data_IF_372063563390
#
_entry.id   IF_372063563390
#
_cell.length_a   1.000
_cell.length_b   1.000
_cell.length_c   1.000
_cell.angle_alpha   90.00
_cell.angle_beta   90.00
_cell.angle_gamma   90.00
#
_symmetry.space_group_name_H-M   'P 1'
#
loop_
_entity.id
_entity.type
_entity.pdbx_description
1 polymer ?
#
# COMPACT_ATOMS: atom_id res chain seq x y z
N UNK A 1 -25.67 -43.38 -6.56
CA UNK A 1 -25.16 -42.56 -5.48
C UNK A 1 -24.26 -41.85 -5.55
N UNK A 2 -24.50 -40.38 -5.90
CA UNK A 2 -22.95 -39.80 -6.77
C UNK A 2 -22.65 -38.72 -5.66
N UNK A 3 -21.36 -39.08 -5.15
CA UNK A 3 -20.43 -38.59 -4.43
C UNK A 3 -20.33 -36.94 -4.21
N UNK A 4 -21.00 -36.46 -3.67
CA UNK A 4 -20.46 -34.90 -3.56
C UNK A 4 -19.76 -34.20 -3.97
N UNK A 5 -19.34 -33.57 -4.90
CA UNK A 5 -18.03 -32.94 -5.56
C UNK A 5 -17.22 -31.79 -4.40
N UNK A 6 -16.08 -32.24 -4.02
CA UNK A 6 -15.28 -31.47 -2.82
C UNK A 6 -15.01 -30.27 -3.82
N UNK A 7 -15.92 -29.31 -4.41
CA UNK A 7 -15.81 -27.97 -4.62
C UNK A 7 -16.25 -27.05 -4.02
N UNK A 8 -17.44 -27.18 -2.78
CA UNK A 8 -17.86 -26.26 -2.20
C UNK A 8 -17.28 -26.04 -0.15
N UNK A 9 -16.31 -26.77 -0.30
CA UNK A 9 -16.05 -26.78 0.83
C UNK A 9 -15.02 -26.19 1.35
N UNK A 10 -14.74 -25.04 0.67
CA UNK A 10 -13.36 -23.84 0.39
C UNK A 10 -14.11 -23.06 0.79
N UNK A 11 -15.36 -22.10 0.53
CA UNK A 11 -16.05 -20.94 0.61
C UNK A 11 -15.89 -20.37 2.22
N UNK A 12 -14.47 -20.92 2.89
CA UNK A 12 -14.04 -20.71 4.31
C UNK A 12 -12.76 -19.71 4.18
N UNK A 13 -12.06 -19.86 3.01
CA UNK A 13 -10.41 -19.54 3.26
C UNK A 13 -10.99 -18.06 3.00
N UNK A 14 -10.85 -16.78 3.99
CA UNK A 14 -10.59 -15.69 3.16
C UNK A 14 -9.41 -15.39 2.35
N UNK A 15 -9.63 -15.13 1.21
CA UNK A 15 -8.94 -14.50 -0.21
C UNK A 15 -8.51 -13.62 0.36
N UNK A 16 -6.97 -14.32 0.69
CA UNK A 16 -5.82 -13.18 0.95
C UNK A 16 -6.03 -12.26 -0.16
N UNK A 17 -6.32 -10.95 0.45
CA UNK A 17 -6.64 -10.21 -0.93
C UNK A 17 -4.66 -9.74 -1.23
N UNK A 18 -4.78 -8.31 -2.28
CA UNK A 18 -3.33 -8.16 -2.47
C UNK A 18 -3.12 -7.17 -1.42
N UNK A 19 -4.11 -6.42 -0.93
CA UNK A 19 -3.95 -5.27 0.30
C UNK A 19 -3.84 -6.40 2.06
N UNK A 20 -4.17 -7.11 1.97
CA UNK A 20 -3.59 -8.29 3.10
C UNK A 20 -2.23 -8.60 3.12
N UNK A 21 -2.07 -9.30 2.00
CA UNK A 21 -0.39 -9.20 1.56
C UNK A 21 0.58 -7.76 2.15
N UNK A 22 0.04 -6.81 1.61
CA UNK A 22 1.24 -6.27 1.74
C UNK A 22 0.94 -5.22 3.03
N UNK A 23 -0.21 -5.52 3.89
CA UNK A 23 0.04 -4.93 5.16
C UNK A 23 0.98 -5.97 5.99
N UNK A 24 1.05 -7.45 5.78
CA UNK A 24 1.56 -8.31 5.93
C UNK A 24 3.07 -8.30 5.78
N UNK A 25 3.46 -8.21 4.46
CA UNK A 25 5.03 -8.00 4.31
C UNK A 25 5.31 -6.55 5.03
N UNK A 26 4.90 -5.46 5.52
CA UNK A 26 5.06 -4.25 5.79
C UNK A 26 5.12 -5.14 7.14
N UNK A 27 4.30 -5.03 8.23
CA UNK A 27 4.61 -6.36 9.53
C UNK A 27 5.93 -7.08 9.75
N UNK A 28 5.98 -7.26 8.96
CA UNK A 28 7.25 -8.84 9.05
C UNK A 28 8.37 -7.46 8.61
N UNK A 29 8.72 -7.20 7.40
CA UNK A 29 9.58 -6.31 7.51
C UNK A 29 10.09 -5.51 8.58
N UNK A 30 8.63 -5.25 9.29
CA UNK A 30 9.33 -4.61 11.08
C UNK A 30 10.19 -5.35 11.63
N UNK A 31 9.47 -6.78 11.69
CA UNK A 31 10.26 -7.56 12.38
C UNK A 31 11.47 -8.20 12.22
N UNK A 32 12.04 -8.37 10.85
CA UNK A 32 13.12 -8.24 10.17
C UNK A 32 14.30 -7.10 10.86
N UNK A 33 13.69 -5.71 10.65
CA UNK A 33 14.35 -4.48 11.43
C UNK A 33 14.61 -4.86 12.94
N UNK A 34 13.40 -5.06 13.73
CA UNK A 34 13.80 -5.12 15.07
C UNK A 34 14.31 -6.60 15.39
N UNK A 35 13.97 -7.67 15.04
CA UNK A 35 14.49 -9.11 15.72
C UNK A 35 15.08 -9.21 14.92
N UNK A 36 16.02 -9.00 13.42
CA UNK A 36 16.74 -9.57 12.51
C UNK A 36 16.50 -10.80 11.92
N UNK A 37 17.32 -11.63 11.17
CA UNK A 37 16.75 -11.98 9.75
C UNK A 37 16.00 -13.06 9.57
N UNK A 38 15.63 -13.37 11.04
CA UNK A 38 14.65 -14.70 11.30
C UNK A 38 13.47 -15.15 10.42
N UNK A 39 12.86 -13.74 10.27
CA UNK A 39 12.12 -13.52 9.26
C UNK A 39 12.10 -13.76 7.76
N UNK A 40 13.26 -13.82 7.42
CA UNK A 40 13.33 -13.16 6.22
C UNK A 40 12.57 -14.49 5.17
N UNK A 41 12.46 -16.13 5.94
CA UNK A 41 11.75 -16.50 5.09
C UNK A 41 10.07 -16.45 4.73
N UNK A 42 9.88 -15.70 5.63
CA UNK A 42 8.24 -15.54 5.70
C UNK A 42 8.10 -13.91 4.88
N UNK A 43 9.27 -13.40 4.98
CA UNK A 43 9.50 -12.18 3.95
C UNK A 43 8.86 -12.79 2.37
N UNK A 44 9.80 -13.48 2.22
CA UNK A 44 10.28 -14.38 1.03
C UNK A 44 8.87 -14.84 0.20
N UNK A 45 8.26 -15.43 1.20
CA UNK A 45 6.91 -15.98 1.02
C UNK A 45 5.81 -15.23 0.13
N UNK A 46 5.70 -14.15 1.54
CA UNK A 46 4.92 -12.89 1.21
C UNK A 46 5.07 -12.10 -0.17
N UNK A 47 5.87 -11.82 -0.26
CA UNK A 47 6.96 -11.10 -1.52
C UNK A 47 5.96 -12.41 -3.31
N UNK A 48 5.97 -13.40 -2.95
CA UNK A 48 6.20 -14.64 -3.90
C UNK A 48 4.57 -14.44 -4.53
N UNK A 49 4.02 -14.37 -3.54
CA UNK A 49 2.63 -14.66 -3.36
C UNK A 49 1.96 -13.12 -3.99
N UNK A 50 2.27 -12.04 -3.51
CA UNK A 50 1.95 -10.80 -4.16
C UNK A 50 2.65 -10.51 -5.44
N UNK A 51 3.43 -11.52 -5.70
CA UNK A 51 3.79 -11.11 -7.40
C UNK A 51 3.15 -12.18 -7.87
N UNK A 52 2.32 -13.44 -7.22
CA UNK A 52 1.56 -14.08 -8.23
C UNK A 52 0.15 -13.58 -8.49
N UNK A 53 -0.15 -12.85 -7.36
CA UNK A 53 -1.47 -12.27 -7.93
C UNK A 53 -1.56 -10.94 -8.81
N UNK A 54 -0.08 -10.66 -8.47
CA UNK A 54 -0.25 -9.06 -9.62
C UNK A 54 0.08 -9.66 -10.88
N UNK A 55 0.75 -11.03 -11.00
CA UNK A 55 0.89 -11.62 -12.77
C UNK A 55 -0.25 -12.28 -13.22
N UNK A 56 -1.49 -12.75 -12.04
CA UNK A 56 -2.35 -12.49 -12.42
C UNK A 56 -3.89 -11.81 -13.06
N UNK A 57 -3.17 -10.41 -12.72
CA UNK A 57 -3.66 -9.44 -12.85
C UNK A 57 -3.12 -8.77 -13.99
N UNK A 58 -4.36 -8.77 -15.33
CA UNK A 58 -4.16 -8.17 -16.20
C UNK A 58 -3.23 -6.74 -16.31
N UNK A 59 -1.93 -6.81 -17.03
CA UNK A 59 -0.72 -6.06 -17.28
C UNK A 59 -1.18 -4.55 -17.06
N UNK A 60 -1.90 -4.44 -18.10
CA UNK A 60 -2.94 -3.23 -18.37
C UNK A 60 -3.82 -2.65 -17.19
N UNK A 61 -4.53 -3.54 -16.22
CA UNK A 61 -5.19 -3.27 -14.80
C UNK A 61 -3.94 -2.89 -13.71
N UNK A 62 -2.94 -3.39 -13.45
CA UNK A 62 -1.89 -2.84 -13.20
C UNK A 62 -1.30 -1.53 -13.47
N UNK A 63 -1.51 -0.93 -14.94
CA UNK A 63 -0.58 -0.18 -15.19
C UNK A 63 -1.30 0.71 -15.01
N UNK A 64 -2.77 1.03 -14.95
CA UNK A 64 -3.90 1.91 -14.39
C UNK A 64 -4.35 1.96 -12.89
N UNK A 65 -3.73 1.27 -12.60
CA UNK A 65 -3.93 1.10 -10.67
C UNK A 65 -2.79 2.40 -10.30
N UNK A 66 -1.85 1.57 -10.75
CA UNK A 66 -0.24 2.89 -11.01
C UNK A 66 -0.16 3.94 -11.29
N UNK A 67 -0.95 4.36 -12.16
CA UNK A 67 -0.88 5.74 -12.63
C UNK A 67 -2.30 5.92 -11.70
N UNK A 68 -3.27 5.77 -10.71
CA UNK A 68 -4.42 6.11 -9.93
C UNK A 68 -3.33 6.61 -8.83
N UNK A 69 -2.76 5.74 -8.26
CA UNK A 69 -1.94 5.98 -6.71
C UNK A 69 -0.75 6.60 -6.95
N UNK A 70 0.17 6.86 -8.21
CA UNK A 70 0.96 7.87 -8.22
C UNK A 70 -0.13 9.91 -8.50
N UNK A 71 -1.09 9.34 -9.16
CA UNK A 71 -1.91 10.44 -8.97
C UNK A 71 -2.15 11.08 -7.33
N UNK A 72 -2.81 10.41 -6.90
CA UNK A 72 -3.01 10.03 -5.49
C UNK A 72 -2.16 10.64 -4.31
N UNK A 73 -0.75 10.19 -4.90
CA UNK A 73 0.52 10.39 -4.03
C UNK A 73 1.05 11.64 -4.52
N UNK A 74 0.52 12.75 -5.75
CA UNK A 74 0.99 14.02 -6.09
C UNK A 74 -0.52 14.78 -5.34
N UNK A 75 -1.27 14.61 -5.11
CA UNK A 75 -2.20 15.56 -4.70
C UNK A 75 -1.83 15.79 -3.41
N UNK A 76 -1.68 14.75 -2.58
CA UNK A 76 -1.32 14.37 -1.22
C UNK A 76 -0.09 15.35 -1.00
N UNK A 77 1.21 15.26 -1.81
CA UNK A 77 1.96 16.30 -1.90
C UNK A 77 1.71 17.85 -1.98
N UNK A 78 0.98 17.99 -2.67
CA UNK A 78 0.26 19.15 -3.18
C UNK A 78 -0.85 19.90 -2.56
N UNK A 79 -1.47 19.25 -1.87
CA UNK A 79 -2.06 19.45 -0.68
C UNK A 79 -0.95 19.92 0.95
N UNK A 80 -0.29 18.96 0.76
CA UNK A 80 0.53 19.16 2.44
C UNK A 80 1.07 20.52 2.19
N UNK A 81 2.49 20.96 0.85
CA UNK A 81 2.60 22.30 0.24
C UNK A 81 1.86 23.16 0.55
N UNK A 82 0.42 23.31 0.12
CA UNK A 82 -0.90 24.52 -0.30
C UNK A 82 -0.55 24.49 2.14
N UNK A 83 -0.47 23.54 2.19
CA UNK A 83 -1.01 23.55 3.93
C UNK A 83 0.09 24.32 4.73
N UNK A 84 1.68 23.88 4.47
CA UNK A 84 2.40 24.46 4.65
C UNK A 84 2.75 26.25 4.56
N UNK A 85 2.63 26.32 3.04
CA UNK A 85 2.46 28.21 2.64
C UNK A 85 1.24 28.58 3.70
N UNK A 86 -0.03 28.33 3.78
CA UNK A 86 -0.90 28.97 4.26
C UNK A 86 -0.74 29.02 5.96
N UNK A 87 0.35 27.98 6.78
CA UNK A 87 0.86 28.86 8.01
C UNK A 87 2.31 29.51 8.05
N UNK A 88 2.47 30.54 7.36
CA UNK A 88 3.32 32.11 7.48
C UNK A 88 2.13 32.85 8.13
N UNK A 89 2.10 33.27 9.12
CA UNK A 89 1.19 34.41 10.06
C UNK A 89 2.28 35.66 9.84
N UNK A 90 1.78 37.09 8.77
CA UNK A 90 2.45 38.07 9.08
C UNK A 90 3.97 38.38 8.49
N UNK A 91 4.19 38.88 7.39
CA UNK A 91 4.58 40.04 7.40
C UNK A 91 4.02 41.20 7.36
N UNK A 92 3.35 41.99 8.46
CA UNK A 92 3.06 43.48 8.49
C UNK A 92 3.73 44.06 7.79
N UNK A 93 3.34 45.01 6.50
CA UNK A 93 3.66 45.86 5.96
C UNK A 93 4.31 47.13 7.11
N UNK A 94 5.42 46.99 7.65
CA UNK A 94 6.14 48.12 8.51
C UNK A 94 5.79 49.64 7.45
N UNK A 95 4.72 50.20 7.66
CA UNK A 95 4.66 51.34 7.19
C UNK A 95 5.39 52.56 7.91
N UNK A 96 6.41 52.74 7.38
CA UNK A 96 7.45 54.16 7.56
C UNK A 96 6.54 55.17 7.58
N UNK A 97 6.28 55.79 9.13
CA UNK A 97 5.98 57.37 9.50
C UNK A 97 6.88 58.11 8.89
N UNK A 98 7.55 58.92 8.19
CA UNK A 98 8.28 60.40 8.96
C UNK A 98 8.59 60.96 7.68
#
# INVERSE_FOLDING_TARGET
>A
MTLPTIRGACEGLAEFTEAWLRDAIDLVSFCIVEDGPVYAPILERLEAELQILQRREDVMARARRNLVRRRDEFVERDLVLKKQNSAVPGLEPRGHSH
#
